data_IF_385101975707
#
_entry.id   IF_385101975707
#
_cell.length_a   1.000
_cell.length_b   1.000
_cell.length_c   1.000
_cell.angle_alpha   90.00
_cell.angle_beta   90.00
_cell.angle_gamma   90.00
#
_symmetry.space_group_name_H-M   'P 1'
#
loop_
_entity.id
_entity.type
_entity.pdbx_description
1 polymer ?
#
# COMPACT_ATOMS: atom_id res chain seq x y z
N UNK A 1 -11.33 46.43 15.85
CA UNK A 1 -12.62 45.64 16.28
C UNK A 1 -13.08 45.19 15.17
N UNK A 2 -13.27 45.80 14.27
CA UNK A 2 -14.21 45.47 12.88
C UNK A 2 -13.41 44.83 11.87
N UNK A 3 -12.43 44.76 11.44
CA UNK A 3 -10.96 43.76 11.06
C UNK A 3 -11.80 42.41 11.20
N UNK A 4 -11.43 42.45 12.84
CA UNK A 4 -11.49 40.85 12.98
C UNK A 4 -13.00 39.99 12.69
N UNK A 5 -14.10 41.15 13.11
CA UNK A 5 -15.01 40.57 13.10
C UNK A 5 -15.58 40.19 11.38
N UNK A 6 -15.10 40.67 10.26
CA UNK A 6 -15.10 40.21 8.77
C UNK A 6 -14.13 39.39 8.82
N UNK A 7 -12.93 38.71 9.28
CA UNK A 7 -12.09 37.64 8.91
C UNK A 7 -12.90 36.50 10.03
N UNK A 8 -13.48 36.72 11.16
CA UNK A 8 -14.70 36.00 11.68
C UNK A 8 -15.56 35.26 10.66
N UNK A 9 -16.22 36.40 10.17
CA UNK A 9 -17.37 36.09 9.09
C UNK A 9 -17.07 35.44 8.10
N UNK A 10 -15.88 35.57 7.36
CA UNK A 10 -15.42 34.93 6.32
C UNK A 10 -15.25 33.68 6.57
N UNK A 11 -14.47 33.51 7.48
CA UNK A 11 -13.99 31.77 8.03
C UNK A 11 -15.80 31.24 8.46
N UNK A 12 -16.60 31.96 9.12
CA UNK A 12 -17.59 31.12 9.17
C UNK A 12 -18.41 30.90 8.10
N UNK A 13 -18.33 31.64 7.19
CA UNK A 13 -19.36 31.45 5.73
C UNK A 13 -18.15 30.44 4.95
N UNK A 14 -16.96 30.29 5.33
CA UNK A 14 -16.13 28.92 4.05
C UNK A 14 -16.95 27.75 5.27
N UNK A 15 -16.98 27.37 6.48
CA UNK A 15 -17.72 26.50 6.93
C UNK A 15 -18.70 26.35 6.81
N UNK A 16 -19.64 26.92 6.31
CA UNK A 16 -21.16 27.12 6.18
C UNK A 16 -21.62 26.93 4.29
N UNK A 17 -20.29 26.53 3.86
CA UNK A 17 -20.48 26.42 2.50
C UNK A 17 -20.14 24.39 2.30
N UNK A 18 -19.82 24.45 3.47
CA UNK A 18 -19.12 22.87 3.65
C UNK A 18 -20.38 22.15 3.80
N UNK A 19 -21.59 22.49 4.72
CA UNK A 19 -22.60 22.12 5.28
C UNK A 19 -23.40 22.13 4.35
N UNK A 20 -23.40 21.96 3.24
CA UNK A 20 -24.74 21.83 2.58
C UNK A 20 -23.75 20.51 1.23
N UNK A 21 -24.20 19.72 1.82
CA UNK A 21 -24.00 18.35 0.93
C UNK A 21 -23.92 17.80 -0.42
N UNK A 22 -22.75 18.62 -0.99
CA UNK A 22 -22.15 18.40 -2.26
C UNK A 22 -21.27 17.83 -2.01
N UNK A 23 -20.74 16.59 -2.68
CA UNK A 23 -19.55 15.85 -2.23
C UNK A 23 -18.10 16.95 -2.63
N UNK A 24 -17.63 17.27 -1.84
CA UNK A 24 -16.32 17.19 -2.59
C UNK A 24 -15.77 16.38 -3.57
N UNK A 25 -15.93 16.10 -4.41
CA UNK A 25 -15.22 14.75 -5.36
C UNK A 25 -14.06 15.39 -6.52
N UNK A 26 -14.47 16.69 -6.83
CA UNK A 26 -12.93 17.03 -8.14
C UNK A 26 -11.99 17.29 -7.84
N UNK A 27 -11.39 18.03 -6.78
CA UNK A 27 -10.08 18.54 -6.33
C UNK A 27 -9.10 17.37 -6.18
N UNK A 28 -9.77 16.48 -5.89
CA UNK A 28 -8.57 15.46 -5.48
C UNK A 28 -8.59 14.41 -7.13
N UNK A 29 -9.64 14.30 -7.71
CA UNK A 29 -9.49 13.73 -9.03
C UNK A 29 -8.60 14.37 -9.78
N UNK A 30 -8.33 15.36 -10.18
CA UNK A 30 -6.65 15.69 -11.05
C UNK A 30 -5.75 14.80 -10.36
N UNK A 31 -5.39 15.58 -9.36
CA UNK A 31 -4.48 15.31 -9.25
C UNK A 31 -3.75 13.66 -8.75
N UNK A 32 -5.01 12.83 -8.46
CA UNK A 32 -5.02 10.83 -8.28
C UNK A 32 -4.65 10.52 -9.60
N UNK A 33 -5.59 11.13 -10.93
CA UNK A 33 -5.39 10.86 -12.28
C UNK A 33 -4.32 10.56 -12.93
N UNK A 34 -3.22 11.42 -12.51
CA UNK A 34 -2.00 11.36 -12.76
C UNK A 34 -1.54 9.73 -11.99
N UNK A 35 -1.38 9.46 -10.65
CA UNK A 35 -1.36 8.35 -10.30
C UNK A 35 -2.09 6.95 -10.74
N UNK A 36 -2.90 7.06 -11.06
CA UNK A 36 -3.99 6.20 -11.88
C UNK A 36 -3.70 5.68 -13.46
N UNK A 37 -3.06 7.07 -14.29
CA UNK A 37 -2.48 6.59 -15.14
C UNK A 37 -1.06 6.37 -15.27
N UNK A 38 -0.09 6.44 -14.30
CA UNK A 38 1.21 6.03 -13.44
C UNK A 38 0.56 4.51 -13.85
N UNK A 39 -0.17 3.93 -12.82
CA UNK A 39 -0.46 2.67 -12.26
C UNK A 39 -0.42 1.74 -14.04
N UNK A 40 -1.57 2.34 -14.60
CA UNK A 40 -1.91 1.93 -16.01
C UNK A 40 -0.85 1.76 -17.22
N UNK A 41 0.10 2.45 -16.60
CA UNK A 41 1.30 2.58 -17.66
C UNK A 41 2.75 1.66 -17.28
N UNK A 42 2.67 1.07 -15.79
CA UNK A 42 3.43 0.53 -15.39
C UNK A 42 3.17 -0.89 -15.86
N UNK A 43 4.68 -1.25 -16.80
CA UNK A 43 4.96 -2.53 -16.97
C UNK A 43 5.46 -3.66 -16.08
N UNK A 44 5.35 -4.71 -14.90
CA UNK A 44 6.14 -5.35 -13.90
C UNK A 44 7.05 -6.51 -14.59
N UNK A 45 8.24 -6.01 -14.35
CA UNK A 45 8.72 -7.19 -15.04
C UNK A 45 9.31 -8.04 -13.68
N UNK A 46 9.31 -7.27 -12.47
CA UNK A 46 9.91 -7.77 -11.40
C UNK A 46 9.38 -6.95 -10.24
N UNK A 47 8.83 -7.63 -9.02
CA UNK A 47 8.37 -7.03 -7.92
C UNK A 47 9.08 -7.89 -6.92
N UNK A 48 9.16 -6.25 -6.24
CA UNK A 48 10.11 -7.01 -4.09
C UNK A 48 8.93 -6.52 -3.16
N UNK A 49 9.02 -6.89 -2.68
CA UNK A 49 7.72 -6.97 -1.53
C UNK A 49 8.51 -7.08 -0.15
N UNK A 50 8.76 -6.09 0.82
CA UNK A 50 9.32 -6.24 2.11
C UNK A 50 8.11 -6.04 2.90
N UNK A 51 8.54 -6.18 4.17
CA UNK A 51 7.26 -6.81 5.08
C UNK A 51 7.88 -6.60 6.55
N UNK A 52 7.45 -5.37 6.98
CA UNK A 52 8.08 -5.09 7.90
C UNK A 52 7.36 -5.26 9.47
N UNK A 53 7.71 -5.54 10.60
CA UNK A 53 6.85 -5.68 11.62
C UNK A 53 7.76 -5.17 13.05
N UNK A 54 6.86 -4.37 13.99
CA UNK A 54 7.41 -3.99 14.70
C UNK A 54 6.93 -4.97 15.94
N UNK A 55 7.50 -5.86 17.09
CA UNK A 55 7.21 -6.71 18.03
C UNK A 55 7.69 -6.05 19.32
N UNK A 56 7.52 -6.68 20.29
CA UNK A 56 8.22 -5.73 21.79
C UNK A 56 9.47 -5.93 21.86
N UNK A 57 10.33 -7.27 20.97
CA UNK A 57 11.26 -7.74 21.02
C UNK A 57 12.44 -7.13 19.93
N UNK A 58 11.84 -6.41 19.09
CA UNK A 58 12.29 -5.75 17.97
C UNK A 58 11.31 -5.66 16.45
N UNK A 59 12.08 -5.81 15.67
CA UNK A 59 12.03 -5.53 14.44
C UNK A 59 11.80 -6.56 13.23
N UNK A 60 10.69 -7.19 12.35
CA UNK A 60 10.73 -8.75 12.11
C UNK A 60 10.59 -8.12 10.82
N UNK A 61 11.64 -8.79 9.84
CA UNK A 61 11.51 -8.42 8.32
C UNK A 61 11.66 -9.94 7.65
N UNK A 62 10.24 -9.44 6.58
CA UNK A 62 10.25 -10.56 5.32
C UNK A 62 10.55 -10.03 3.87
N UNK A 63 10.94 -10.66 3.26
CA UNK A 63 11.06 -10.33 1.74
C UNK A 63 10.77 -11.04 1.03
N UNK A 64 10.36 -10.95 -0.21
CA UNK A 64 9.76 -12.07 -1.41
C UNK A 64 10.37 -10.81 -2.49
N UNK A 65 11.06 -11.94 -3.53
CA UNK A 65 11.14 -10.88 -4.95
C UNK A 65 10.05 -12.05 -6.11
N UNK A 66 9.55 -11.81 -6.68
CA UNK A 66 8.79 -11.87 -7.62
C UNK A 66 9.76 -11.79 -9.06
N UNK A 67 10.10 -12.73 -9.90
CA UNK A 67 10.18 -12.65 -11.13
C UNK A 67 9.46 -12.82 -12.26
N UNK A 68 8.65 -12.03 -12.90
CA UNK A 68 7.41 -12.04 -14.06
C UNK A 68 7.97 -12.81 -15.22
N UNK A 69 7.86 -14.01 -16.15
CA UNK A 69 8.30 -14.84 -17.36
C UNK A 69 7.36 -14.52 -18.40
N UNK A 70 7.83 -14.33 -19.79
CA UNK A 70 6.92 -14.01 -21.38
C UNK A 70 5.98 -15.15 -21.02
N UNK A 71 6.08 -16.22 -20.48
CA UNK A 71 5.43 -18.00 -20.61
C UNK A 71 4.34 -17.72 -19.58
N UNK A 72 4.07 -16.04 -18.61
CA UNK A 72 3.09 -15.85 -17.61
C UNK A 72 3.46 -17.11 -16.74
N UNK A 73 4.59 -18.05 -16.22
CA UNK A 73 4.90 -18.18 -15.14
C UNK A 73 5.41 -17.05 -13.90
N UNK A 74 5.60 -17.28 -12.58
CA UNK A 74 6.64 -16.64 -11.91
C UNK A 74 7.12 -17.02 -10.90
N UNK A 75 8.57 -16.22 -10.52
CA UNK A 75 9.46 -17.14 -9.44
C UNK A 75 9.62 -16.18 -8.37
N UNK A 76 9.55 -17.10 -7.43
CA UNK A 76 8.95 -15.97 -6.08
C UNK A 76 10.18 -16.57 -5.08
N UNK A 77 11.27 -15.87 -4.52
CA UNK A 77 12.16 -16.11 -3.80
C UNK A 77 11.92 -15.19 -2.61
N UNK A 78 11.75 -15.78 -1.47
CA UNK A 78 11.76 -15.04 0.02
C UNK A 78 12.62 -15.51 1.13
N UNK A 79 12.96 -14.83 1.59
CA UNK A 79 13.25 -14.71 2.97
C UNK A 79 12.78 -14.08 4.24
N UNK A 80 12.23 -14.65 5.64
CA UNK A 80 11.37 -14.48 6.34
C UNK A 80 11.82 -14.63 7.31
N UNK A 81 12.34 -13.71 8.71
CA UNK A 81 12.35 -13.68 10.06
C UNK A 81 11.29 -14.09 10.77
N UNK A 82 11.55 -15.15 11.54
CA UNK A 82 10.63 -15.39 12.62
C UNK A 82 11.52 -15.67 13.99
N UNK A 83 10.42 -15.18 14.79
CA UNK A 83 11.26 -15.71 16.67
C UNK A 83 10.37 -16.99 16.79
N UNK A 84 11.35 -17.76 17.11
CA UNK A 84 10.50 -19.14 17.25
C UNK A 84 9.84 -19.23 19.08
N UNK A 85 8.66 -19.45 18.66
CA UNK A 85 7.86 -19.74 20.14
C UNK A 85 8.29 -18.55 21.15
N UNK A 86 6.91 -18.21 21.97
CA UNK A 86 7.04 -17.70 22.54
C UNK A 86 8.08 -18.12 24.29
N UNK A 87 8.27 -19.30 24.52
CA UNK A 87 9.08 -19.74 25.25
C UNK A 87 10.35 -20.32 25.18
N UNK A 88 10.78 -19.82 23.99
CA UNK A 88 12.46 -20.22 23.28
C UNK A 88 13.16 -19.34 23.35
N UNK A 89 14.39 -19.02 24.22
CA UNK A 89 15.64 -18.33 24.48
C UNK A 89 16.01 -18.49 22.98
N UNK A 90 15.87 -19.20 22.02
CA UNK A 90 16.33 -19.35 20.72
C UNK A 90 16.35 -18.17 19.82
N UNK A 91 17.31 -17.95 19.22
CA UNK A 91 18.05 -16.58 18.16
C UNK A 91 16.75 -16.83 16.74
N UNK A 92 16.73 -16.01 16.67
CA UNK A 92 15.88 -15.38 15.45
C UNK A 92 16.24 -16.05 14.51
N UNK A 93 15.08 -17.14 13.76
CA UNK A 93 15.31 -18.34 12.53
C UNK A 93 14.79 -17.45 11.45
N UNK A 94 15.21 -17.44 10.57
CA UNK A 94 15.27 -17.05 8.78
C UNK A 94 14.75 -18.19 8.04
N UNK A 95 13.56 -18.26 7.59
CA UNK A 95 13.01 -19.10 6.68
C UNK A 95 13.43 -18.74 4.80
N UNK A 96 14.27 -19.10 4.27
CA UNK A 96 14.65 -19.29 3.03
C UNK A 96 13.98 -19.98 2.31
N UNK A 97 13.22 -19.70 0.71
CA UNK A 97 13.11 -20.40 -0.06
C UNK A 97 12.98 -19.85 -1.66
N UNK A 98 12.35 -20.45 -2.81
CA UNK A 98 11.87 -20.49 -3.27
C UNK A 98 10.69 -21.02 -4.43
N UNK A 99 9.43 -20.63 -4.46
CA UNK A 99 8.08 -21.50 -5.37
C UNK A 99 8.16 -20.63 -6.44
N UNK A 100 7.71 -21.60 -7.39
CA UNK A 100 6.95 -21.50 -8.80
C UNK A 100 5.79 -21.20 -9.26
N UNK A 101 5.47 -20.08 -9.69
CA UNK A 101 3.60 -19.82 -10.24
C UNK A 101 3.61 -20.58 -11.49
N UNK A 102 2.71 -21.17 -11.67
CA UNK A 102 2.55 -21.98 -13.08
C UNK A 102 1.50 -20.47 -13.87
N UNK A 103 1.64 -21.16 -15.25
CA UNK A 103 0.68 -20.03 -16.16
C UNK A 103 -0.67 -19.88 -15.92
N UNK A 104 -1.07 -21.19 -14.67
CA UNK A 104 -2.73 -21.11 -14.10
C UNK A 104 -2.94 -20.46 -12.69
N UNK A 105 -1.75 -19.77 -12.67
CA UNK A 105 -2.10 -19.69 -10.98
C UNK A 105 -1.50 -20.64 -10.27
N UNK A 106 -0.93 -21.51 -10.37
CA UNK A 106 -1.16 -22.54 -9.05
C UNK A 106 0.31 -22.31 -8.70
N UNK A 107 0.46 -22.60 -7.26
CA UNK A 107 1.95 -22.36 -7.03
C UNK A 107 2.43 -24.00 -6.48
N UNK A 108 3.83 -24.23 -6.50
CA UNK A 108 4.88 -25.61 -5.89
C UNK A 108 4.46 -25.50 -4.33
N UNK A 109 4.79 -26.42 -4.16
CA UNK A 109 5.08 -26.86 -2.37
C UNK A 109 5.67 -25.67 -1.72
N UNK A 110 5.30 -25.14 -0.69
CA UNK A 110 5.79 -24.02 0.06
C UNK A 110 4.77 -22.81 -0.42
N UNK A 111 3.76 -23.04 -1.86
CA UNK A 111 3.05 -21.82 -2.07
C UNK A 111 2.48 -20.84 -1.05
N UNK A 112 2.01 -21.29 0.00
CA UNK A 112 0.95 -20.19 0.94
C UNK A 112 1.59 -19.64 1.37
N UNK A 113 3.05 -19.12 1.78
CA UNK A 113 3.82 -17.98 2.17
C UNK A 113 3.90 -17.14 1.66
N UNK A 114 4.32 -17.21 0.25
CA UNK A 114 4.46 -16.47 -0.84
C UNK A 114 3.34 -16.11 -1.43
N UNK A 115 2.26 -16.72 -1.59
CA UNK A 115 1.00 -16.56 -2.17
C UNK A 115 0.27 -15.19 -1.84
N UNK A 116 0.38 -14.89 -0.45
CA UNK A 116 -0.50 -13.25 -0.07
C UNK A 116 0.26 -12.36 -0.45
N UNK A 117 1.77 -11.90 -0.11
CA UNK A 117 2.27 -10.77 -0.94
C UNK A 117 3.25 -10.57 -1.92
N UNK A 118 3.94 -12.03 -2.03
CA UNK A 118 4.86 -12.37 -3.22
C UNK A 118 4.60 -11.96 -4.31
N UNK A 119 3.57 -12.49 -5.11
CA UNK A 119 3.02 -12.63 -6.37
C UNK A 119 2.28 -11.24 -6.83
N UNK A 120 1.43 -10.57 -6.10
CA UNK A 120 0.60 -9.37 -6.45
C UNK A 120 0.51 -8.38 -6.33
N UNK A 121 1.89 -7.98 -5.17
CA UNK A 121 1.60 -6.86 -4.32
C UNK A 121 0.93 -6.36 -4.09
N UNK A 122 0.75 -4.79 -3.79
CA UNK A 122 -0.62 -3.98 -3.11
C UNK A 122 -1.59 -3.50 -4.55
N UNK A 123 -2.52 -4.12 -4.47
CA UNK A 123 -3.72 -3.57 -5.69
C UNK A 123 -4.09 -2.07 -5.08
N UNK A 124 -3.90 -0.83 -6.16
CA UNK A 124 -3.92 0.35 -6.07
C UNK A 124 -5.73 0.59 -6.60
N UNK A 125 -6.82 0.94 -5.79
CA UNK A 125 -8.36 0.80 -6.84
C UNK A 125 -8.55 2.62 -6.11
N UNK A 126 -7.97 3.89 -6.57
CA UNK A 126 -8.60 4.63 -5.81
C UNK A 126 -9.99 5.23 -6.22
N UNK A 127 -10.42 4.97 -4.68
CA UNK A 127 -11.94 5.67 -4.90
C UNK A 127 -11.95 6.67 -3.64
N UNK A 128 -12.41 8.00 -3.84
CA UNK A 128 -12.42 9.17 -3.19
C UNK A 128 -13.22 9.31 -2.13
N UNK A 129 -14.36 8.39 -2.15
CA UNK A 129 -15.49 8.09 -1.01
C UNK A 129 -14.85 7.11 0.07
N UNK A 130 -13.60 6.44 0.03
CA UNK A 130 -13.06 5.69 0.86
C UNK A 130 -11.92 6.32 1.31
N UNK A 131 -11.45 7.29 1.20
CA UNK A 131 -10.04 7.82 1.77
C UNK A 131 -10.40 8.88 2.66
N UNK A 132 -9.90 9.01 3.58
CA UNK A 132 -10.24 9.86 4.79
C UNK A 132 -9.47 10.80 4.76
N UNK A 133 -8.10 11.02 4.26
CA UNK A 133 -6.87 12.08 4.05
C UNK A 133 -6.27 11.76 2.23
N UNK A 134 -5.91 13.11 2.09
CA UNK A 134 -5.43 12.96 0.76
C UNK A 134 -3.96 14.13 0.53
N UNK A 135 -2.98 13.66 0.28
CA UNK A 135 -1.87 14.65 0.36
C UNK A 135 -1.21 14.37 -0.72
N UNK A 136 -0.49 15.02 -2.23
CA UNK A 136 0.31 15.13 -2.99
C UNK A 136 1.45 16.11 -2.79
N UNK A 137 2.87 15.63 -2.81
CA UNK A 137 4.05 16.12 -3.10
C UNK A 137 4.76 15.96 -4.05
N UNK A 138 4.67 16.38 -5.07
CA UNK A 138 5.22 16.05 -6.12
C UNK A 138 5.21 14.79 -7.23
N UNK A 139 5.87 13.68 -6.83
CA UNK A 139 5.85 12.35 -7.27
C UNK A 139 5.10 11.35 -5.77
N UNK A 140 5.03 11.81 -4.87
CA UNK A 140 4.20 10.64 -4.18
C UNK A 140 2.85 11.55 -3.79
N UNK A 141 2.16 10.62 -3.48
CA UNK A 141 0.81 10.61 -3.25
C UNK A 141 0.67 9.69 -2.11
N UNK A 142 0.25 10.14 -0.52
CA UNK A 142 -0.16 9.91 0.80
C UNK A 142 -1.77 9.49 0.93
N UNK A 143 -2.23 9.16 1.10
CA UNK A 143 -3.98 8.67 1.74
C UNK A 143 -3.76 8.02 2.99
N UNK A 144 -5.10 8.12 3.41
CA UNK A 144 -5.25 7.18 4.89
C UNK A 144 -6.27 6.14 4.49
N UNK A 145 -6.91 5.36 4.16
CA UNK A 145 -7.77 4.47 3.81
C UNK A 145 -8.36 4.11 5.02
N UNK A 146 -9.97 4.10 5.48
CA UNK A 146 -10.64 3.84 6.78
C UNK A 146 -10.85 1.96 6.54
N UNK A 147 -10.30 1.37 7.77
CA UNK A 147 -10.64 -0.02 7.92
C UNK A 147 -11.41 -0.59 7.78
N UNK A 148 -12.63 -0.04 7.53
CA UNK A 148 -13.85 -0.87 6.37
C UNK A 148 -13.37 -1.22 5.32
N UNK A 149 -12.48 -0.39 4.35
CA UNK A 149 -12.63 -0.13 3.22
C UNK A 149 -11.26 -0.42 2.63
N UNK A 150 -10.22 -0.82 3.62
CA UNK A 150 -8.86 -1.33 2.97
C UNK A 150 -9.21 -2.69 1.40
N UNK A 151 -9.83 -3.19 1.79
CA UNK A 151 -10.31 -4.58 1.21
C UNK A 151 -10.35 -4.03 0.14
N UNK A 152 -10.76 -3.32 -0.18
CA UNK A 152 -11.61 -2.49 -1.64
C UNK A 152 -10.64 -1.62 -2.30
N UNK A 153 -9.63 -1.22 -1.66
CA UNK A 153 -8.64 0.16 -2.17
C UNK A 153 -7.57 -0.64 -2.28
N UNK A 154 -7.54 -1.52 -1.74
CA UNK A 154 -5.63 -1.82 -1.34
C UNK A 154 -5.52 -3.60 -1.72
N UNK A 155 -6.73 -4.37 -1.93
CA UNK A 155 -7.10 -5.55 -2.04
C UNK A 155 -6.70 -6.66 -0.74
N UNK A 156 -6.39 -6.08 0.74
CA UNK A 156 -6.45 -6.66 1.57
C UNK A 156 -7.67 -6.12 2.65
N UNK A 157 -8.15 -6.55 3.34
CA UNK A 157 -8.62 -6.86 4.37
C UNK A 157 -7.86 -6.54 5.88
N UNK A 158 -7.79 -5.13 6.26
CA UNK A 158 -7.18 -4.50 7.56
C UNK A 158 -7.73 -4.16 8.30
N UNK A 159 -7.48 -4.57 10.14
CA UNK A 159 -8.31 -4.04 10.87
C UNK A 159 -8.32 -2.78 11.50
N UNK A 160 -7.30 -2.03 10.90
CA UNK A 160 -7.56 -0.91 11.12
C UNK A 160 -7.45 0.20 9.92
N UNK A 161 -7.36 1.47 10.25
CA UNK A 161 -6.93 2.57 8.81
C UNK A 161 -5.37 2.32 8.82
N UNK A 162 -5.28 2.47 7.40
CA UNK A 162 -4.17 2.22 6.47
C UNK A 162 -3.61 3.50 5.81
N UNK A 163 -2.44 3.98 6.49
CA UNK A 163 -1.49 5.16 5.33
C UNK A 163 -1.46 3.82 3.38
N UNK A 164 -1.15 4.50 2.90
CA UNK A 164 -1.07 4.47 1.48
C UNK A 164 -0.40 5.41 0.78
N UNK A 165 1.20 5.04 0.55
CA UNK A 165 1.92 6.41 0.08
C UNK A 165 2.72 5.78 -1.72
N UNK A 166 2.10 5.79 -2.24
CA UNK A 166 2.38 5.49 -4.01
C UNK A 166 3.49 6.48 -4.56
N UNK A 167 4.68 6.42 -5.05
CA UNK A 167 5.56 6.93 -5.55
C UNK A 167 5.81 6.39 -7.16
N UNK A 168 5.85 7.73 -7.84
CA UNK A 168 5.64 7.31 -9.69
C UNK A 168 7.52 8.50 -10.19
N UNK A 169 7.88 7.44 -10.93
CA UNK A 169 9.09 8.21 -11.36
C UNK A 169 8.66 8.03 -13.06
N UNK A 170 9.29 8.75 -13.63
CA UNK A 170 8.80 9.11 -15.41
C UNK A 170 7.73 8.59 -16.14
N UNK A 171 6.56 8.59 -15.40
CA UNK A 171 5.07 8.45 -15.59
C UNK A 171 4.72 7.33 -15.31
N UNK A 172 5.76 6.40 -14.37
CA UNK A 172 5.16 4.80 -14.28
C UNK A 172 5.13 5.19 -12.43
N UNK A 173 4.50 4.13 -11.76
CA UNK A 173 4.35 3.83 -10.41
C UNK A 173 6.18 2.98 -10.15
N UNK A 174 6.33 3.22 -9.14
CA UNK A 174 7.86 2.51 -8.67
C UNK A 174 7.87 2.04 -7.36
N UNK A 175 6.52 2.72 -6.41
CA UNK A 175 6.65 1.29 -5.45
C UNK A 175 5.29 2.14 -4.78
N UNK A 176 4.85 1.07 -3.88
CA UNK A 176 3.56 1.56 -3.16
C UNK A 176 3.87 0.94 -1.94
N UNK A 177 3.82 1.92 -0.72
CA UNK A 177 4.34 1.40 0.77
C UNK A 177 2.57 1.65 1.06
N UNK A 178 2.35 0.79 2.24
CA UNK A 178 0.71 0.68 3.57
C UNK A 178 1.46 0.52 4.97
N UNK A 179 1.55 1.14 5.57
CA UNK A 179 1.48 0.88 7.02
C UNK A 179 0.08 1.41 7.53
N UNK A 180 -0.01 0.32 8.69
CA UNK A 180 -0.80 0.00 9.73
C UNK A 180 -0.62 -0.55 11.18
N UNK A 181 -0.99 -0.30 11.95
CA UNK A 181 -0.40 -1.23 13.48
C UNK A 181 0.78 -1.88 13.73
N UNK A 182 2.01 -1.03 13.68
CA UNK A 182 3.00 -1.64 13.65
C UNK A 182 3.37 -2.50 12.49
N UNK A 183 2.99 -2.49 11.26
CA UNK A 183 2.92 -2.83 10.04
C UNK A 183 3.39 -1.86 8.72
N UNK A 184 4.80 -2.57 8.14
CA UNK A 184 4.98 -1.79 6.92
C UNK A 184 5.05 -2.94 5.74
N UNK A 185 4.35 -2.67 4.66
CA UNK A 185 4.80 -3.12 3.36
C UNK A 185 5.17 -2.56 2.30
N UNK A 186 6.15 -2.43 1.74
CA UNK A 186 6.74 -1.88 0.71
C UNK A 186 6.63 -2.80 -0.39
N UNK A 187 6.24 -2.46 -1.26
CA UNK A 187 6.31 -2.67 -2.75
C UNK A 187 6.93 -2.10 -4.00
N UNK A 188 7.95 -2.46 -3.90
CA UNK A 188 9.10 -1.78 -5.22
C UNK A 188 8.91 -2.71 -6.81
N UNK A 189 8.59 -1.67 -8.13
CA UNK A 189 8.30 -2.65 -9.13
C UNK A 189 9.09 -1.82 -9.90
N UNK A 190 9.92 -3.16 -11.00
CA UNK A 190 10.87 -3.05 -11.42
C UNK A 190 10.99 -3.55 -12.99
#
# INVERSE_FOLDING_TARGET
MKKILALILVLACSFALFACGEDPAPVYAEEAAEFITAFGATTVNSLNVTVTTETAEGTLTATYTTEYHADKTSTITYSIETIPGLDSTEDLVVLTGTVVCDAQGLYSDGGEIAKKLGATGIKFDYDSNKITTFEVDGNVLAITVAAADTEAVIGYAIGSDALVTVTKADGKITSVALSYTGVTIVCAYN
#
